data_IF_096305784607
#
_entry.id   IF_096305784607
#
_cell.length_a   1.000
_cell.length_b   1.000
_cell.length_c   1.000
_cell.angle_alpha   90.00
_cell.angle_beta   90.00
_cell.angle_gamma   90.00
#
_symmetry.space_group_name_H-M   'P 1'
#
loop_
_entity.id
_entity.type
_entity.pdbx_description
1 polymer ?
#
# COMPACT_ATOMS: atom_id res chain seq x y z
N UNK A 1 14.89 0.90 -58.35
CA UNK A 1 15.83 -0.03 -58.07
C UNK A 1 15.43 -0.43 -56.47
N UNK A 2 15.00 -1.71 -56.48
CA UNK A 2 14.65 -1.75 -54.83
C UNK A 2 15.64 -3.04 -54.67
N UNK A 3 16.19 -3.26 -53.46
CA UNK A 3 15.40 -4.74 -52.86
C UNK A 3 14.82 -4.26 -51.47
N UNK A 4 13.65 -5.20 -51.04
CA UNK A 4 13.14 -6.39 -50.91
C UNK A 4 13.96 -7.12 -49.49
N UNK A 5 13.33 -6.92 -48.66
CA UNK A 5 14.33 -7.86 -47.68
C UNK A 5 13.50 -8.71 -46.31
N UNK A 6 12.78 -9.68 -46.63
CA UNK A 6 12.21 -11.15 -46.16
C UNK A 6 11.44 -10.78 -44.76
N UNK A 7 10.45 -11.45 -44.51
CA UNK A 7 9.55 -11.42 -43.55
C UNK A 7 10.32 -12.69 -42.48
N UNK A 8 10.33 -13.01 -41.69
CA UNK A 8 10.15 -13.97 -40.29
C UNK A 8 9.47 -14.43 -39.65
N UNK A 9 8.08 -14.92 -39.98
CA UNK A 9 6.65 -15.51 -38.91
C UNK A 9 7.55 -16.57 -38.28
N UNK A 10 7.36 -17.03 -37.15
CA UNK A 10 7.18 -17.71 -36.17
C UNK A 10 5.92 -17.86 -35.41
N UNK A 11 5.57 -18.92 -35.78
CA UNK A 11 3.96 -19.58 -35.23
C UNK A 11 4.27 -19.91 -33.82
N UNK A 12 3.18 -19.81 -32.52
CA UNK A 12 2.54 -20.84 -31.98
C UNK A 12 3.64 -21.84 -31.27
N UNK A 13 3.28 -21.69 -29.61
CA UNK A 13 3.56 -23.38 -29.09
C UNK A 13 2.75 -22.89 -27.98
N UNK A 14 1.36 -23.29 -28.00
CA UNK A 14 0.49 -23.63 -27.03
C UNK A 14 0.51 -25.28 -26.37
N UNK A 15 1.14 -25.75 -25.15
CA UNK A 15 0.89 -26.98 -24.72
C UNK A 15 0.02 -26.47 -23.27
N UNK A 16 -0.83 -27.57 -22.94
CA UNK A 16 -1.61 -27.64 -22.15
C UNK A 16 -1.03 -28.55 -21.24
N UNK A 17 -1.86 -27.95 -19.41
CA UNK A 17 -2.18 -28.86 -18.78
C UNK A 17 -1.10 -30.37 -18.15
N UNK A 18 -0.94 -30.54 -16.78
CA UNK A 18 -0.70 -31.42 -15.95
C UNK A 18 -0.46 -30.97 -14.61
N UNK A 19 -1.70 -31.16 -13.70
CA UNK A 19 -2.28 -31.46 -12.12
C UNK A 19 -1.25 -31.97 -11.39
N UNK A 20 -0.93 -32.41 -10.50
CA UNK A 20 -0.74 -33.26 -10.03
C UNK A 20 -1.14 -32.63 -8.26
N UNK A 21 -2.22 -33.31 -8.01
CA UNK A 21 -2.92 -33.50 -6.54
C UNK A 21 -1.96 -34.66 -5.88
N UNK A 22 -0.97 -34.51 -4.72
CA UNK A 22 -0.84 -35.45 -3.63
C UNK A 22 -1.09 -35.14 -2.38
N UNK A 23 -1.47 -36.03 -1.73
CA UNK A 23 -1.75 -36.10 -0.05
C UNK A 23 -1.31 -37.30 -0.03
N UNK A 24 -0.67 -37.02 1.26
CA UNK A 24 0.00 -38.03 1.96
C UNK A 24 0.41 -37.43 3.62
N UNK A 25 -1.09 -37.83 4.42
CA UNK A 25 -0.53 -39.02 5.45
C UNK A 25 0.86 -38.57 6.18
N UNK A 26 -0.25 -38.12 7.28
CA UNK A 26 -0.31 -38.67 8.64
C UNK A 26 0.53 -39.80 8.86
N UNK A 27 1.58 -39.60 10.35
CA UNK A 27 2.34 -40.09 11.01
C UNK A 27 1.72 -40.25 12.24
N UNK A 28 1.00 -41.33 12.78
CA UNK A 28 0.80 -40.85 14.08
C UNK A 28 1.71 -42.69 14.99
N UNK A 29 2.64 -42.55 15.93
CA UNK A 29 3.37 -43.30 16.99
C UNK A 29 4.13 -42.10 17.50
N UNK A 30 4.21 -41.87 18.57
CA UNK A 30 3.65 -42.94 20.21
C UNK A 30 3.69 -41.96 21.17
N UNK A 31 3.01 -42.76 21.87
CA UNK A 31 2.34 -42.51 23.49
C UNK A 31 3.72 -42.69 24.72
N UNK A 32 4.98 -41.78 24.55
CA UNK A 32 5.68 -41.92 25.79
C UNK A 32 4.87 -41.26 27.23
N UNK A 33 4.36 -42.32 28.23
CA UNK A 33 4.56 -42.35 29.34
C UNK A 33 5.71 -42.46 29.85
N UNK A 34 6.10 -41.29 30.70
CA UNK A 34 7.19 -41.61 31.66
C UNK A 34 7.21 -40.35 32.27
N UNK A 35 6.79 -40.44 33.91
CA UNK A 35 7.19 -39.68 34.94
C UNK A 35 6.25 -38.80 35.99
N UNK A 36 5.40 -38.73 36.06
CA UNK A 36 4.97 -37.44 37.49
C UNK A 36 6.30 -37.16 38.35
N UNK A 37 6.90 -36.23 38.39
CA UNK A 37 7.70 -35.30 39.16
C UNK A 37 6.89 -34.52 40.36
N UNK A 38 6.93 -33.93 41.55
CA UNK A 38 6.08 -33.92 42.44
C UNK A 38 6.38 -32.27 41.63
N UNK A 39 4.98 -31.56 42.17
CA UNK A 39 4.90 -30.27 41.97
C UNK A 39 5.56 -29.19 43.18
N UNK A 40 6.50 -27.82 42.68
CA UNK A 40 6.86 -26.92 43.54
C UNK A 40 5.61 -26.01 43.72
N UNK A 41 5.40 -25.82 45.06
CA UNK A 41 4.44 -24.68 44.88
C UNK A 41 4.40 -23.55 44.27
N UNK A 42 3.18 -22.89 43.72
CA UNK A 42 2.75 -21.66 43.47
C UNK A 42 3.24 -21.07 43.65
N UNK A 43 4.06 -19.67 43.32
CA UNK A 43 4.56 -18.82 43.06
C UNK A 43 4.43 -17.90 41.66
N UNK A 44 3.41 -18.29 41.85
CA UNK A 44 2.51 -17.43 40.80
C UNK A 44 2.03 -15.81 41.06
N UNK A 45 2.70 -15.55 41.21
CA UNK A 45 2.26 -13.79 41.43
C UNK A 45 2.75 -12.49 41.73
N UNK A 46 3.85 -12.43 40.49
CA UNK A 46 4.95 -11.36 40.25
C UNK A 46 5.75 -11.42 38.82
N UNK A 47 4.46 -11.19 37.78
CA UNK A 47 4.92 -10.54 36.80
C UNK A 47 3.88 -9.65 36.22
N UNK A 48 3.19 -9.09 36.46
CA UNK A 48 2.00 -8.29 35.69
C UNK A 48 2.62 -6.56 35.93
N UNK A 49 3.53 -6.35 36.68
CA UNK A 49 4.17 -4.66 36.94
C UNK A 49 5.09 -4.01 36.61
N UNK A 50 5.70 -4.78 35.22
CA UNK A 50 6.86 -3.65 34.61
C UNK A 50 6.22 -3.64 32.83
N UNK A 51 5.40 -4.28 32.39
CA UNK A 51 5.09 -3.60 30.97
C UNK A 51 4.15 -2.15 30.77
N UNK A 52 3.95 -1.17 32.06
CA UNK A 52 3.72 -0.30 32.23
C UNK A 52 5.18 0.23 31.47
N UNK A 53 6.74 0.42 31.62
CA UNK A 53 7.53 1.42 31.42
C UNK A 53 8.07 0.68 29.79
N UNK A 54 7.72 -0.13 28.94
CA UNK A 54 7.68 -0.34 27.68
C UNK A 54 7.44 0.82 26.48
N UNK A 55 8.48 2.15 26.20
CA UNK A 55 7.81 2.98 25.32
C UNK A 55 7.08 2.81 24.00
N UNK A 56 7.21 1.74 23.87
CA UNK A 56 6.73 1.44 22.70
C UNK A 56 5.71 0.65 22.70
N UNK A 57 5.40 -0.23 23.86
CA UNK A 57 3.61 -0.64 24.41
C UNK A 57 3.36 0.68 24.42
N UNK A 58 3.52 1.66 25.19
CA UNK A 58 2.58 3.28 25.22
C UNK A 58 2.67 3.74 23.67
N UNK A 59 3.52 4.12 22.37
CA UNK A 59 3.52 4.56 21.34
C UNK A 59 2.20 3.31 20.29
N UNK A 60 2.36 1.86 20.85
CA UNK A 60 1.45 1.33 19.93
C UNK A 60 0.14 1.47 20.56
N UNK A 61 -0.19 1.63 21.70
CA UNK A 61 -1.79 1.67 22.31
C UNK A 61 -2.43 3.39 21.77
N UNK A 62 -0.85 4.08 22.21
CA UNK A 62 -1.44 5.88 21.71
C UNK A 62 -1.89 5.94 19.79
N UNK A 63 -1.26 5.03 19.01
CA UNK A 63 -1.58 4.97 17.62
C UNK A 63 -3.09 4.71 17.78
N UNK A 64 -3.66 3.01 18.10
CA UNK A 64 -4.39 2.63 18.53
C UNK A 64 -5.65 3.14 18.67
N UNK A 65 -5.52 4.04 19.76
CA UNK A 65 -6.57 4.68 20.25
C UNK A 65 -6.84 5.69 19.48
N UNK A 66 -5.74 6.75 19.34
CA UNK A 66 -5.87 7.84 18.16
C UNK A 66 -6.78 7.81 16.85
N UNK A 67 -6.45 6.51 16.49
CA UNK A 67 -7.19 6.23 14.85
C UNK A 67 -8.69 5.58 15.65
N UNK A 68 -9.57 4.72 16.43
CA UNK A 68 -10.14 4.64 17.14
C UNK A 68 -11.32 5.89 17.22
N UNK A 69 -10.23 6.87 18.23
CA UNK A 69 -10.86 8.34 18.31
C UNK A 69 -11.26 8.73 16.71
N UNK A 70 -10.27 9.13 15.95
CA UNK A 70 -10.78 9.76 14.63
C UNK A 70 -11.64 8.46 14.21
N UNK A 71 -12.00 7.12 13.52
CA UNK A 71 -13.16 6.94 13.06
C UNK A 71 -14.78 7.00 13.62
N UNK A 72 -14.45 6.81 14.72
CA UNK A 72 -15.58 7.52 15.62
C UNK A 72 -16.07 9.28 15.61
N UNK A 73 -14.80 9.89 15.53
CA UNK A 73 -14.78 11.25 15.05
C UNK A 73 -16.13 12.05 13.70
N UNK A 74 -15.07 11.03 12.60
CA UNK A 74 -15.45 10.63 10.99
C UNK A 74 -17.06 10.49 11.39
N UNK A 75 -17.23 9.94 11.95
CA UNK A 75 -18.87 8.82 11.76
C UNK A 75 -20.02 10.16 13.01
N UNK A 76 -19.69 11.11 13.60
CA UNK A 76 -20.29 11.47 14.00
C UNK A 76 -21.09 12.51 13.52
N UNK A 77 -22.40 13.15 13.94
CA UNK A 77 -23.40 13.53 13.54
C UNK A 77 -23.76 15.05 14.84
N UNK A 78 -23.57 16.47 14.04
CA UNK A 78 -23.13 16.73 12.46
C UNK A 78 -21.90 15.91 12.10
N UNK A 79 -21.57 15.62 10.90
CA UNK A 79 -20.47 15.11 10.54
C UNK A 79 -19.20 16.11 10.35
N UNK A 80 -18.01 16.39 10.92
CA UNK A 80 -16.80 17.16 10.79
C UNK A 80 -16.68 18.39 9.39
N UNK A 81 -16.52 19.01 9.32
CA UNK A 81 -16.09 19.98 8.10
C UNK A 81 -15.09 19.39 7.79
N UNK A 82 -15.04 19.74 5.82
CA UNK A 82 -13.50 19.29 5.47
C UNK A 82 -12.34 20.34 6.53
N UNK A 83 -12.45 21.74 6.92
CA UNK A 83 -11.78 21.97 7.18
C UNK A 83 -11.04 21.32 8.64
N UNK A 84 -12.05 21.22 9.62
CA UNK A 84 -11.61 20.13 10.67
C UNK A 84 -10.43 19.18 10.41
N UNK A 85 -11.62 18.06 9.31
CA UNK A 85 -10.79 16.87 9.20
C UNK A 85 -9.20 16.86 8.37
N UNK A 86 -8.98 18.14 7.60
CA UNK A 86 -7.45 18.43 7.38
C UNK A 86 -6.88 18.92 8.42
N UNK A 87 -7.32 19.66 9.23
CA UNK A 87 -6.13 20.04 10.35
C UNK A 87 -6.11 19.00 11.54
N UNK A 88 -7.00 17.87 11.57
CA UNK A 88 -7.17 16.84 12.64
C UNK A 88 -5.93 15.86 11.97
N UNK A 89 -5.46 15.47 10.30
CA UNK A 89 -4.95 14.43 9.95
C UNK A 89 -3.82 15.05 9.68
N UNK A 90 -3.58 16.29 9.54
CA UNK A 90 -2.28 17.10 10.05
C UNK A 90 -2.04 16.71 10.98
N UNK A 91 -2.48 17.26 11.94
CA UNK A 91 -1.80 17.05 13.55
C UNK A 91 -1.77 15.49 14.10
N UNK A 92 -2.61 14.37 13.43
CA UNK A 92 -2.08 13.32 13.70
C UNK A 92 -1.05 12.89 13.25
N UNK A 93 -0.58 13.09 11.78
CA UNK A 93 0.69 12.95 11.01
C UNK A 93 1.50 13.36 12.10
N UNK A 94 1.68 14.87 11.96
CA UNK A 94 2.35 15.33 13.12
C UNK A 94 2.71 14.58 14.88
N UNK A 95 1.83 14.72 15.17
CA UNK A 95 1.91 13.89 16.71
C UNK A 95 2.28 11.94 16.53
N UNK A 96 2.59 11.40 15.65
CA UNK A 96 2.96 10.00 14.79
C UNK A 96 4.59 10.32 14.16
N UNK A 97 4.69 11.43 14.10
CA UNK A 97 5.94 11.79 13.82
C UNK A 97 6.93 11.73 14.46
N UNK A 98 6.56 12.19 16.21
CA UNK A 98 7.60 11.81 16.91
C UNK A 98 7.70 10.18 17.39
N UNK A 99 7.25 9.33 16.91
CA UNK A 99 7.12 7.93 17.65
C UNK A 99 8.01 7.49 16.65
N UNK A 100 8.82 6.04 17.45
CA UNK A 100 9.38 5.53 16.71
C UNK A 100 9.42 4.75 15.52
N UNK A 101 10.55 5.17 14.06
CA UNK A 101 10.13 5.12 12.87
C UNK A 101 9.50 3.50 12.57
N UNK A 102 10.45 2.51 13.46
CA UNK A 102 9.67 0.98 13.04
C UNK A 102 8.24 0.28 13.88
N UNK A 103 8.20 1.26 14.59
CA UNK A 103 7.09 1.05 15.93
C UNK A 103 5.94 1.45 14.75
N UNK A 104 5.89 2.85 14.54
CA UNK A 104 5.03 3.22 13.82
C UNK A 104 4.43 3.21 12.31
N UNK A 105 5.98 2.07 11.57
CA UNK A 105 5.20 1.28 10.43
C UNK A 105 4.90 0.08 10.76
N UNK A 106 5.29 -0.55 12.01
CA UNK A 106 4.73 -1.78 12.50
C UNK A 106 2.88 -1.26 12.63
N UNK A 107 2.96 -0.21 13.10
CA UNK A 107 1.62 0.10 13.67
C UNK A 107 0.63 0.12 12.05
N UNK A 108 1.23 0.94 11.33
CA UNK A 108 0.40 1.45 10.08
C UNK A 108 -0.27 0.56 9.08
N UNK A 109 0.73 -0.61 9.05
CA UNK A 109 0.53 -1.66 8.86
C UNK A 109 -0.44 -2.71 8.94
N UNK A 110 -0.66 -2.42 10.40
CA UNK A 110 -1.77 -3.31 11.04
C UNK A 110 -2.99 -2.51 11.12
N UNK A 111 -2.97 -1.50 11.22
CA UNK A 111 -3.86 -0.29 10.66
C UNK A 111 -4.79 -0.45 9.37
N UNK A 112 -3.56 -0.62 8.30
CA UNK A 112 -3.80 -1.04 6.91
C UNK A 112 -4.74 -2.13 6.72
N UNK A 113 -3.62 -3.74 7.78
CA UNK A 113 -4.34 -4.85 7.59
C UNK A 113 -5.75 -5.30 8.34
N UNK A 114 -6.39 -4.22 8.74
CA UNK A 114 -7.58 -4.45 9.39
C UNK A 114 -8.97 -3.92 8.02
N UNK A 115 -8.49 -3.11 7.55
CA UNK A 115 -9.46 -3.38 6.54
C UNK A 115 -10.63 -1.83 6.83
N UNK A 116 -10.10 -1.07 7.82
CA UNK A 116 -10.92 0.23 7.85
C UNK A 116 -10.46 1.46 7.38
N UNK A 117 -11.40 1.75 6.75
CA UNK A 117 -11.08 2.99 5.72
C UNK A 117 -12.78 3.73 5.79
N UNK A 118 -12.68 5.06 5.56
CA UNK A 118 -13.81 5.87 5.37
C UNK A 118 -13.09 7.13 4.58
N UNK A 119 -13.80 7.21 4.29
CA UNK A 119 -14.16 8.70 2.96
C UNK A 119 -13.85 10.22 4.06
N UNK A 120 -12.64 10.68 3.78
CA UNK A 120 -12.37 11.93 4.70
C UNK A 120 -13.50 13.25 4.17
N UNK A 121 -14.01 13.37 3.39
CA UNK A 121 -14.60 14.22 2.35
C UNK A 121 -13.55 15.71 1.71
N UNK A 122 -11.94 15.29 1.42
CA UNK A 122 -11.23 15.94 1.27
C UNK A 122 -10.86 15.45 -0.57
N UNK A 123 -10.12 16.13 -1.17
CA UNK A 123 -9.67 16.27 -2.68
C UNK A 123 -8.21 15.25 -2.22
N UNK A 124 -7.95 14.21 -3.28
CA UNK A 124 -6.86 13.69 -3.23
C UNK A 124 -5.91 15.17 -4.10
N UNK A 125 -4.70 15.34 -3.04
CA UNK A 125 -4.05 16.87 -3.49
C UNK A 125 -2.37 16.42 -3.18
N UNK A 126 -1.75 16.19 -4.29
CA UNK A 126 0.15 16.45 -3.70
C UNK A 126 0.32 17.98 -3.47
N UNK A 127 0.85 17.98 -2.29
CA UNK A 127 1.59 19.21 -1.28
C UNK A 127 2.95 19.49 -2.38
N UNK A 128 3.81 20.01 -0.77
CA UNK A 128 5.09 20.77 -1.51
C UNK A 128 6.08 19.06 -1.05
N UNK A 129 6.94 19.45 -1.44
CA UNK A 129 8.05 18.01 -1.89
C UNK A 129 7.64 16.34 -2.10
N UNK A 130 6.30 16.44 -3.05
CA UNK A 130 5.65 15.51 -3.17
C UNK A 130 4.99 15.21 -2.27
N UNK A 131 4.63 15.24 -1.13
CA UNK A 131 4.05 14.99 -0.06
C UNK A 131 2.29 14.89 0.06
N UNK A 132 1.57 14.39 0.47
CA UNK A 132 0.03 14.90 -0.21
C UNK A 132 -0.25 15.95 1.13
N UNK A 133 -1.14 16.96 0.39
CA UNK A 133 -1.65 18.04 1.23
C UNK A 133 -2.91 17.31 1.85
N UNK A 134 -3.74 17.08 1.07
CA UNK A 134 -5.04 16.04 1.01
C UNK A 134 -5.34 14.64 0.98
N UNK A 135 -5.88 13.80 2.03
CA UNK A 135 -6.38 12.30 1.19
C UNK A 135 -7.82 12.31 1.53
N UNK A 136 -8.19 11.18 0.23
CA UNK A 136 -9.69 11.40 -0.21
C UNK A 136 -10.24 10.61 0.97
N UNK A 137 -9.53 8.91 1.34
CA UNK A 137 -9.16 8.59 2.35
C UNK A 137 -8.66 7.98 3.77
N UNK A 138 -8.86 7.57 4.78
CA UNK A 138 -8.13 7.50 5.41
C UNK A 138 -7.17 6.23 5.37
N UNK A 139 -7.16 5.00 4.27
CA UNK A 139 -6.24 4.23 3.71
C UNK A 139 -5.22 5.17 2.68
N UNK A 140 -5.62 5.89 2.44
CA UNK A 140 -4.40 6.91 1.17
C UNK A 140 -3.69 7.76 2.27
N UNK A 141 -4.15 8.37 3.59
CA UNK A 141 -3.53 9.09 4.66
C UNK A 141 -2.97 7.89 5.19
N UNK A 142 -2.90 6.94 5.76
CA UNK A 142 -2.25 5.74 6.17
C UNK A 142 -1.13 5.15 5.21
N UNK A 143 -1.37 5.30 3.80
CA UNK A 143 -0.19 4.99 2.66
C UNK A 143 0.45 6.03 2.65
N UNK A 144 0.35 7.12 2.72
CA UNK A 144 1.31 8.55 2.77
C UNK A 144 2.38 8.78 4.27
N UNK A 145 1.69 8.47 5.07
CA UNK A 145 2.65 8.54 6.19
C UNK A 145 3.28 6.82 5.93
N UNK A 146 3.21 6.13 5.79
CA UNK A 146 3.84 4.53 5.72
C UNK A 146 5.02 5.01 4.80
N UNK A 147 4.52 5.60 3.96
CA UNK A 147 5.95 5.84 2.72
C UNK A 147 6.75 7.02 3.50
N UNK A 148 6.71 7.53 4.07
CA UNK A 148 7.06 8.46 4.87
C UNK A 148 8.04 8.19 6.39
N UNK A 149 7.64 7.05 6.49
CA UNK A 149 8.13 6.07 8.06
C UNK A 149 8.97 5.41 7.81
N UNK A 150 8.84 4.51 6.51
CA UNK A 150 9.34 3.44 5.91
C UNK A 150 9.02 2.96 4.42
N UNK A 151 10.30 3.67 3.66
CA UNK A 151 9.73 3.36 2.49
C UNK A 151 9.96 2.11 1.84
N UNK A 152 10.82 1.32 2.74
CA UNK A 152 10.66 -0.21 2.28
C UNK A 152 9.73 -1.25 2.92
N UNK A 153 9.07 -1.02 3.91
CA UNK A 153 7.60 -1.16 4.01
C UNK A 153 6.48 -1.20 3.35
N UNK A 154 6.49 0.99 2.93
CA UNK A 154 5.63 1.28 2.00
C UNK A 154 6.17 0.31 0.62
N UNK A 155 7.07 0.26 0.00
CA UNK A 155 6.95 -0.38 -1.21
C UNK A 155 6.40 -1.99 -1.09
N UNK A 156 6.72 -2.53 0.12
CA UNK A 156 5.96 -4.26 -0.19
C UNK A 156 4.59 -3.92 0.18
N UNK A 157 4.19 -3.11 0.63
CA UNK A 157 3.01 -2.83 1.19
C UNK A 157 2.34 -2.54 -0.53
N UNK A 158 2.96 -1.40 -1.07
CA UNK A 158 2.41 -1.26 -2.23
C UNK A 158 2.22 -2.13 -3.43
N UNK A 159 3.41 -3.27 -3.77
CA UNK A 159 3.55 -4.43 -4.36
C UNK A 159 2.17 -5.18 -4.37
N UNK A 160 1.79 -5.62 -2.83
CA UNK A 160 0.19 -6.21 -2.64
C UNK A 160 -0.74 -5.31 -2.88
N UNK A 161 -1.00 -3.99 -3.13
CA UNK A 161 -2.30 -3.67 -2.89
C UNK A 161 -2.83 -3.13 -4.58
N UNK A 162 -1.65 -2.91 -5.35
CA UNK A 162 -1.52 -2.50 -6.28
C UNK A 162 -2.08 -4.01 -7.53
N UNK A 163 -2.35 -4.90 -7.18
CA UNK A 163 -2.97 -6.18 -7.93
C UNK A 163 -4.73 -5.92 -7.76
N UNK A 164 -4.99 -5.48 -6.27
CA UNK A 164 -6.06 -5.58 -6.04
C UNK A 164 -6.69 -4.42 -5.45
N UNK A 165 -6.26 -3.09 -5.67
CA UNK A 165 -6.56 -1.90 -5.34
C UNK A 165 -7.90 -1.20 -6.27
N UNK A 166 -8.75 -0.95 -5.93
CA UNK A 166 -10.58 -0.12 -6.80
C UNK A 166 -9.87 1.34 -6.81
N UNK A 167 -9.35 1.69 -6.44
CA UNK A 167 -9.06 3.55 -6.33
C UNK A 167 -7.87 4.04 -6.60
N UNK A 168 -7.80 4.80 -7.88
CA UNK A 168 -6.79 5.62 -8.58
C UNK A 168 -5.79 6.42 -7.50
N UNK A 169 -6.27 6.67 -6.33
CA UNK A 169 -5.73 7.45 -5.58
C UNK A 169 -4.65 6.52 -4.71
N UNK A 170 -4.95 4.95 -4.09
CA UNK A 170 -4.51 4.10 -3.70
C UNK A 170 -3.22 3.75 -4.23
N UNK A 171 -3.85 3.19 -5.78
CA UNK A 171 -2.89 3.29 -7.21
C UNK A 171 -1.82 4.03 -6.99
N UNK A 172 -2.14 5.10 -7.20
CA UNK A 172 -1.12 6.71 -7.13
C UNK A 172 0.08 6.76 -5.94
N UNK A 173 -0.42 6.36 -4.67
CA UNK A 173 0.41 6.48 -3.72
C UNK A 173 0.98 4.53 -3.57
N UNK A 174 0.78 4.07 -4.08
CA UNK A 174 1.36 2.56 -4.16
C UNK A 174 2.82 3.13 -5.20
N UNK A 175 2.10 3.38 -6.40
CA UNK A 175 3.28 3.50 -7.84
C UNK A 175 4.37 4.71 -7.26
N UNK A 176 3.82 5.47 -6.32
CA UNK A 176 4.78 6.37 -5.74
C UNK A 176 5.98 5.66 -4.66
N UNK A 177 5.33 4.94 -3.93
CA UNK A 177 6.07 4.04 -3.35
C UNK A 177 7.04 3.55 -3.87
N UNK A 178 6.82 2.56 -5.15
CA UNK A 178 7.34 2.11 -5.92
C UNK A 178 8.72 2.53 -6.55
N UNK A 179 8.80 3.69 -6.69
CA UNK A 179 9.30 4.64 -7.36
C UNK A 179 10.72 5.23 -6.67
N UNK A 180 10.79 4.64 -5.07
CA UNK A 180 11.43 5.46 -4.14
C UNK A 180 12.87 4.42 -3.97
N UNK A 181 13.78 5.25 -3.89
CA UNK A 181 15.06 4.19 -3.37
C UNK A 181 15.07 3.33 -2.53
N UNK A 182 15.11 2.49 -2.47
CA UNK A 182 15.65 1.07 -1.60
C UNK A 182 14.10 0.09 -2.22
N UNK A 183 13.38 0.57 -3.30
CA UNK A 183 12.46 -0.26 -3.90
C UNK A 183 12.77 -1.24 -4.41
N UNK A 184 13.06 -2.62 -4.68
CA UNK A 184 13.57 -3.63 -5.08
C UNK A 184 12.60 -3.90 -6.78
N UNK A 185 11.78 -3.02 -6.48
CA UNK A 185 10.64 -3.15 -7.83
C UNK A 185 11.34 -3.57 -9.22
N UNK A 186 11.25 -4.28 -10.56
CA UNK A 186 12.26 -4.26 -11.62
C UNK A 186 11.10 -3.05 -12.48
N UNK A 187 12.04 -1.97 -13.25
CA UNK A 187 11.23 -1.32 -14.47
C UNK A 187 10.05 -1.61 -15.44
N UNK A 188 10.40 -3.48 -15.56
CA UNK A 188 9.48 -4.14 -16.46
C UNK A 188 8.32 -4.20 -15.35
N UNK A 189 8.61 -4.39 -14.36
CA UNK A 189 7.17 -4.73 -12.98
C UNK A 189 6.11 -3.22 -13.15
N UNK A 190 7.27 -2.13 -13.47
CA UNK A 190 6.56 -0.70 -13.18
C UNK A 190 5.88 -0.29 -14.46
N UNK A 191 6.31 -0.75 -15.64
CA UNK A 191 6.14 -0.89 -17.04
C UNK A 191 4.80 -1.83 -17.14
N UNK A 192 4.73 -2.43 -16.51
CA UNK A 192 3.24 -3.24 -16.43
C UNK A 192 2.25 -2.55 -15.62
N UNK A 193 2.61 -2.28 -14.55
CA UNK A 193 1.54 -1.88 -13.26
C UNK A 193 1.40 0.00 -14.60
N UNK A 194 2.30 0.52 -14.97
CA UNK A 194 1.56 1.73 -15.46
C UNK A 194 0.83 0.82 -16.94
N UNK A 195 0.95 -0.13 -18.00
CA UNK A 195 0.09 -0.62 -18.94
C UNK A 195 -1.69 -0.83 -18.01
N UNK A 196 -1.45 -1.00 -16.64
CA UNK A 196 -2.68 -1.19 -16.06
C UNK A 196 -3.52 -0.54 -15.44
N UNK A 197 -2.61 0.90 -14.87
CA UNK A 197 -2.87 2.19 -14.65
C UNK A 197 -4.27 2.32 -16.14
N UNK A 198 -3.05 2.67 -17.65
CA UNK A 198 -3.75 3.26 -19.06
C UNK A 198 -5.23 2.44 -18.76
N UNK A 199 -5.37 0.85 -18.47
CA UNK A 199 -6.59 0.15 -19.22
C UNK A 199 -7.88 0.49 -17.95
N UNK A 200 -7.58 1.49 -17.00
CA UNK A 200 -8.69 1.79 -16.23
C UNK A 200 -9.57 3.04 -16.27
N UNK A 201 -10.05 2.67 -17.31
CA UNK A 201 -11.15 4.15 -17.99
C UNK A 201 -11.67 4.82 -16.83
N UNK A 202 -12.55 4.07 -15.94
CA UNK A 202 -12.78 4.66 -14.52
C UNK A 202 -12.42 5.73 -14.14
N UNK A 203 -11.01 5.38 -13.66
CA UNK A 203 -9.98 6.15 -13.22
C UNK A 203 -9.67 7.83 -13.84
N UNK A 204 -10.19 8.04 -15.25
CA UNK A 204 -9.33 8.81 -16.25
C UNK A 204 -9.83 9.95 -15.64
N UNK A 205 -10.86 10.23 -14.58
CA UNK A 205 -11.30 11.62 -14.08
C UNK A 205 -10.84 11.75 -12.96
N UNK A 206 -9.98 10.86 -12.18
CA UNK A 206 -9.80 11.00 -10.90
C UNK A 206 -8.18 11.72 -11.00
N UNK A 207 -8.00 12.64 -9.31
CA UNK A 207 -6.59 13.33 -9.51
C UNK A 207 -5.36 12.07 -9.10
N UNK A 208 -6.13 11.18 -8.53
CA UNK A 208 -5.45 9.63 -8.41
C UNK A 208 -4.66 9.04 -9.88
N UNK A 209 -5.38 8.98 -10.52
CA UNK A 209 -4.85 8.74 -11.78
C UNK A 209 -4.22 9.59 -12.67
N UNK A 210 -4.56 11.32 -12.48
CA UNK A 210 -3.10 12.21 -12.94
C UNK A 210 -1.93 12.06 -12.82
N UNK A 211 -1.67 12.14 -11.12
CA UNK A 211 -0.63 12.00 -10.43
C UNK A 211 -0.04 10.73 -10.78
N UNK A 212 -0.68 9.39 -10.89
CA UNK A 212 -0.06 8.14 -11.17
C UNK A 212 0.44 8.16 -12.33
N UNK A 213 0.28 8.88 -13.61
CA UNK A 213 0.62 9.44 -14.89
C UNK A 213 2.15 9.82 -14.83
N UNK A 214 2.85 10.51 -13.63
CA UNK A 214 3.91 10.87 -13.25
C UNK A 214 4.75 9.73 -13.26
N UNK A 215 4.10 8.47 -13.74
CA UNK A 215 5.16 7.23 -13.21
C UNK A 215 5.52 7.45 -14.88
N UNK A 216 4.88 7.77 -15.83
CA UNK A 216 5.44 7.62 -17.44
C UNK A 216 7.03 8.95 -17.35
N UNK A 217 6.76 9.75 -16.73
CA UNK A 217 7.97 10.06 -16.70
C UNK A 217 9.25 9.66 -15.75
N UNK A 218 8.86 8.86 -14.77
CA UNK A 218 10.06 8.26 -14.13
C UNK A 218 10.59 6.88 -15.06
N UNK A 219 9.81 6.29 -15.78
CA UNK A 219 10.39 5.62 -16.90
C UNK A 219 11.16 5.89 -17.99
N UNK A 220 10.62 6.68 -18.19
CA UNK A 220 11.02 7.43 -19.58
C UNK A 220 11.79 6.38 -20.53
N UNK A 221 10.96 5.88 -20.87
CA UNK A 221 11.50 4.29 -21.70
C UNK A 221 10.12 4.50 -23.21
N UNK A 222 10.89 4.36 -24.18
CA UNK A 222 10.30 4.51 -25.72
C UNK A 222 9.00 4.17 -25.56
N UNK A 223 8.62 2.66 -24.89
CA UNK A 223 7.69 1.92 -24.70
C UNK A 223 6.75 2.70 -23.86
N UNK A 224 6.98 2.78 -22.63
CA UNK A 224 5.97 4.23 -22.02
C UNK A 224 5.64 5.12 -23.52
N UNK A 225 6.29 5.61 -23.88
CA UNK A 225 6.05 6.98 -24.79
C UNK A 225 5.23 6.09 -25.69
N UNK A 226 5.15 5.04 -26.50
CA UNK A 226 4.26 4.70 -27.26
C UNK A 226 2.63 4.56 -26.76
N UNK A 227 2.93 3.79 -25.27
CA UNK A 227 1.75 3.46 -24.85
C UNK A 227 1.11 5.13 -24.49
N UNK A 228 1.44 5.64 -24.25
CA UNK A 228 0.71 6.75 -23.59
C UNK A 228 0.37 7.55 -25.50
N UNK A 229 1.35 7.42 -26.35
CA UNK A 229 0.89 7.80 -27.54
C UNK A 229 -0.17 7.25 -28.81
N UNK A 230 -0.57 5.58 -27.80
CA UNK A 230 -1.71 4.87 -28.11
C UNK A 230 -2.49 4.85 -27.84
N UNK A 231 -2.73 5.44 -26.27
CA UNK A 231 -3.67 5.73 -25.52
C UNK A 231 -4.87 6.72 -25.92
N UNK A 232 -6.20 6.03 -25.91
CA UNK A 232 -7.35 7.04 -26.73
C UNK A 232 -8.41 7.42 -25.10
N UNK A 233 -7.29 8.15 -23.63
CA UNK A 233 -8.03 8.47 -23.00
C UNK A 233 -8.55 9.59 -23.00
N UNK A 234 -8.91 10.49 -21.42
CA UNK A 234 -8.28 11.94 -21.54
C UNK A 234 -7.44 12.86 -22.72
N UNK A 235 -8.17 13.46 -23.37
CA UNK A 235 -7.26 14.05 -24.29
C UNK A 235 -6.22 14.96 -23.31
N UNK A 236 -6.93 15.90 -22.32
CA UNK A 236 -6.31 16.69 -21.63
C UNK A 236 -5.22 15.85 -20.77
N UNK A 237 -5.51 15.25 -19.89
CA UNK A 237 -3.97 14.47 -19.60
C UNK A 237 -3.53 13.83 -20.19
N UNK A 238 -3.72 13.20 -21.70
CA UNK A 238 -2.69 12.80 -22.68
C UNK A 238 -1.72 14.14 -23.07
N UNK A 239 -2.10 15.11 -22.81
CA UNK A 239 -1.66 16.51 -23.85
C UNK A 239 -0.40 16.79 -22.64
N UNK A 240 -0.56 16.43 -21.42
CA UNK A 240 0.03 16.93 -20.21
C UNK A 240 1.28 16.18 -20.08
N UNK A 241 0.61 14.65 -20.26
CA UNK A 241 1.81 13.29 -19.99
C UNK A 241 2.67 13.40 -21.45
N UNK A 242 2.52 14.17 -22.38
CA UNK A 242 3.62 14.06 -23.72
C UNK A 242 4.67 15.17 -23.70
#
# INVERSE_FOLDING_TARGET
>A
MTPAGKRAASALLVATAGGVLWWSLAHPSAPVSTQASQAPARHASASRQDDSRDPDAIARRRMSDDWGRLLEWLRAVPPPSPEEIRIRLVQLRKDWSGIDPLVRAEMIARLLDSGEDLPTGLEFRVGVHGLLAEWSTLRVFLLDVLATADPEAAAATASKLLDTSPSADEYAIALRSLTRPGSEVSPDELQSRFGTLLAKPEWQSSRGFAEALDLARYLGTPETARQLAAWNGNPSLKALAL
#
